data_IF_566932512896
#
_entry.id   IF_566932512896
#
_cell.length_a   1.000
_cell.length_b   1.000
_cell.length_c   1.000
_cell.angle_alpha   90.00
_cell.angle_beta   90.00
_cell.angle_gamma   90.00
#
_symmetry.space_group_name_H-M   'P 1'
#
loop_
_entity.id
_entity.type
_entity.pdbx_description
1 polymer ?
#
# COMPACT_ATOMS: atom_id res chain seq x y z
N UNK A 1 -0.78 17.61 -31.99
CA UNK A 1 -1.95 17.87 -30.25
C UNK A 1 -2.36 16.68 -29.40
N UNK A 2 -2.81 15.95 -30.04
CA UNK A 2 -3.13 14.86 -28.78
C UNK A 2 -2.29 14.70 -28.08
N UNK A 3 -1.32 13.95 -29.51
CA UNK A 3 -0.21 13.48 -28.47
C UNK A 3 0.33 14.15 -27.80
N UNK A 4 0.92 15.56 -27.89
CA UNK A 4 1.25 16.93 -26.74
C UNK A 4 0.56 16.23 -25.14
N UNK A 5 -0.70 16.10 -25.69
CA UNK A 5 -1.80 16.47 -24.24
C UNK A 5 -1.07 15.25 -23.39
N UNK A 6 -1.33 13.96 -24.21
CA UNK A 6 -0.94 12.83 -23.52
C UNK A 6 0.89 12.56 -22.99
N UNK A 7 1.67 12.92 -23.74
CA UNK A 7 2.96 13.30 -23.50
C UNK A 7 3.21 14.55 -22.36
N UNK A 8 2.47 15.06 -21.89
CA UNK A 8 2.51 16.58 -21.14
C UNK A 8 2.02 15.42 -19.70
N UNK A 9 1.08 15.24 -19.87
CA UNK A 9 0.30 14.38 -18.73
C UNK A 9 0.90 13.41 -18.24
N UNK A 10 1.74 12.27 -19.10
CA UNK A 10 2.46 11.55 -18.84
C UNK A 10 3.67 11.98 -17.91
N UNK A 11 4.37 13.02 -18.40
CA UNK A 11 5.44 14.15 -17.78
C UNK A 11 5.23 14.53 -16.53
N UNK A 12 4.00 14.79 -16.50
CA UNK A 12 3.18 15.43 -15.41
C UNK A 12 2.99 14.74 -14.17
N UNK A 13 2.46 13.26 -14.72
CA UNK A 13 2.41 11.91 -13.72
C UNK A 13 4.04 12.10 -13.07
N UNK A 14 4.82 11.73 -13.48
CA UNK A 14 6.22 11.43 -13.61
C UNK A 14 6.77 12.58 -12.43
N UNK A 15 6.83 13.61 -12.56
CA UNK A 15 7.52 14.53 -11.87
C UNK A 15 6.68 14.78 -10.56
N UNK A 16 5.53 14.46 -10.28
CA UNK A 16 4.93 14.53 -9.16
C UNK A 16 4.75 13.14 -8.48
N UNK A 17 5.03 12.34 -9.25
CA UNK A 17 5.72 10.91 -8.56
C UNK A 17 7.10 10.85 -7.79
N UNK A 18 7.47 10.96 -8.59
CA UNK A 18 9.33 11.54 -8.06
C UNK A 18 9.25 12.81 -6.96
N UNK A 19 8.50 13.61 -6.46
CA UNK A 19 8.51 15.10 -5.52
C UNK A 19 7.46 13.82 -4.26
N UNK A 20 6.51 13.43 -4.73
CA UNK A 20 6.43 11.83 -3.78
C UNK A 20 7.14 11.05 -3.05
N UNK A 21 7.70 10.46 -3.69
CA UNK A 21 8.94 9.66 -3.66
C UNK A 21 10.17 10.02 -3.00
N UNK A 22 10.86 11.73 -3.10
CA UNK A 22 11.53 12.25 -2.63
C UNK A 22 10.82 12.28 -1.15
N UNK A 23 9.81 12.91 -0.99
CA UNK A 23 9.14 13.26 0.34
C UNK A 23 8.82 12.14 1.03
N UNK A 24 8.62 11.20 0.57
CA UNK A 24 8.80 9.65 1.50
C UNK A 24 10.08 9.23 2.30
N UNK A 25 11.02 9.67 0.86
CA UNK A 25 12.32 8.82 1.53
C UNK A 25 12.56 9.69 2.37
N UNK A 26 12.83 11.17 2.37
CA UNK A 26 13.46 12.04 3.11
C UNK A 26 12.46 12.17 4.29
N UNK A 27 11.61 11.58 4.77
CA UNK A 27 10.88 11.03 6.12
C UNK A 27 11.84 9.08 6.77
N UNK A 28 12.43 8.90 6.19
CA UNK A 28 12.36 7.51 6.52
C UNK A 28 11.67 6.57 5.78
N UNK A 29 11.00 6.17 5.19
CA UNK A 29 10.22 5.74 4.12
C UNK A 29 11.37 4.77 3.46
N UNK A 30 11.40 3.03 3.87
CA UNK A 30 12.60 2.81 3.19
C UNK A 30 11.96 2.16 1.73
N UNK A 31 11.90 2.68 0.72
CA UNK A 31 11.70 2.55 -0.65
C UNK A 31 13.13 1.62 -1.50
N UNK A 32 12.28 0.14 -1.75
CA UNK A 32 13.76 -0.35 -1.93
C UNK A 32 14.33 0.33 -3.34
N UNK A 33 12.99 -0.08 -4.02
CA UNK A 33 13.47 0.53 -5.65
C UNK A 33 12.32 1.81 -6.16
N UNK A 34 12.32 2.80 -5.25
CA UNK A 34 11.59 3.80 -5.42
C UNK A 34 10.72 3.92 -7.08
N UNK A 35 11.78 4.07 -7.90
CA UNK A 35 10.74 4.20 -9.05
C UNK A 35 9.83 3.60 -9.39
N UNK A 36 9.76 2.09 -8.88
CA UNK A 36 8.94 1.35 -9.08
C UNK A 36 7.43 1.20 -8.26
N UNK A 37 7.63 1.99 -7.18
CA UNK A 37 6.61 2.44 -6.12
C UNK A 37 5.35 3.71 -6.75
N UNK A 38 4.45 3.31 -6.37
CA UNK A 38 3.32 4.95 -7.06
C UNK A 38 2.46 4.90 -5.84
N UNK A 39 2.86 6.32 -5.47
CA UNK A 39 2.24 6.72 -4.23
C UNK A 39 1.04 8.11 -4.94
N UNK A 40 0.10 8.00 -3.87
CA UNK A 40 -0.87 9.14 -3.97
C UNK A 40 -0.12 10.01 -3.20
N UNK A 41 -0.63 11.49 -3.22
CA UNK A 41 -0.91 12.44 -2.47
C UNK A 41 -1.03 12.44 -1.18
N UNK A 42 -2.10 11.79 -0.61
CA UNK A 42 -2.56 11.57 0.55
C UNK A 42 -1.63 9.76 1.02
N UNK A 43 -1.17 9.86 0.80
CA UNK A 43 -0.35 8.56 1.28
C UNK A 43 0.32 8.76 2.18
N UNK A 44 0.22 8.07 3.44
CA UNK A 44 0.76 8.31 4.91
C UNK A 44 1.65 7.11 5.07
N UNK A 45 3.16 7.79 5.78
CA UNK A 45 3.90 6.34 6.67
C UNK A 45 4.10 6.48 7.54
N UNK A 46 4.36 5.79 8.34
CA UNK A 46 4.42 5.65 10.05
C UNK A 46 6.26 5.27 10.07
N UNK A 47 7.24 5.21 10.59
CA UNK A 47 8.22 5.01 11.04
C UNK A 47 8.12 3.72 10.34
N UNK A 48 9.94 3.25 9.80
CA UNK A 48 10.53 1.93 9.99
C UNK A 48 9.79 1.44 8.62
N UNK A 49 9.06 2.09 7.50
CA UNK A 49 7.93 1.30 6.71
C UNK A 49 8.85 0.54 5.88
N UNK A 50 9.00 -0.08 5.52
CA UNK A 50 9.38 -0.62 4.20
C UNK A 50 8.77 -1.20 3.02
N UNK A 51 8.64 -0.14 1.88
CA UNK A 51 7.66 -0.73 0.70
C UNK A 51 8.80 -1.40 -0.23
N UNK A 52 8.40 -3.01 -0.79
CA UNK A 52 9.18 -3.64 -2.22
C UNK A 52 8.90 -2.84 -3.25
N UNK A 53 9.49 -3.57 -4.36
CA UNK A 53 9.14 -2.60 -5.52
C UNK A 53 7.65 -3.58 -6.28
N UNK A 54 7.34 -2.47 -7.13
CA UNK A 54 5.96 -2.67 -7.89
C UNK A 54 4.71 -2.63 -6.63
N UNK A 55 4.61 -1.85 -5.62
CA UNK A 55 3.69 -1.40 -5.09
C UNK A 55 2.92 -0.15 -5.69
N UNK A 56 1.41 0.12 -5.57
CA UNK A 56 0.44 1.08 -6.17
C UNK A 56 -0.02 1.14 -4.75
N UNK A 57 -0.01 2.37 -4.57
CA UNK A 57 -0.79 3.15 -3.61
C UNK A 57 -1.95 4.08 -3.81
N UNK A 58 -2.96 3.71 -4.04
CA UNK A 58 -4.27 4.26 -4.55
C UNK A 58 -4.24 5.69 -3.49
N UNK A 59 -5.57 5.96 -3.54
CA UNK A 59 -5.95 6.79 -2.58
C UNK A 59 -6.30 6.59 -1.21
N UNK A 60 -6.14 7.16 -0.15
CA UNK A 60 -6.74 7.05 1.58
C UNK A 60 -6.19 5.71 1.88
N UNK A 61 -4.64 5.75 1.96
CA UNK A 61 -3.72 4.74 2.35
C UNK A 61 -3.18 5.32 3.69
N UNK A 62 -2.93 4.83 4.86
CA UNK A 62 -2.07 5.32 6.00
C UNK A 62 -1.53 3.72 6.15
N UNK A 63 0.15 3.59 6.42
CA UNK A 63 0.87 2.30 6.48
C UNK A 63 1.67 2.82 8.11
N UNK A 64 1.36 2.05 9.10
CA UNK A 64 1.75 2.04 10.41
C UNK A 64 3.35 1.97 10.54
N UNK A 65 3.32 2.26 11.99
CA UNK A 65 4.72 1.68 11.86
C UNK A 65 5.23 -0.21 11.72
N UNK A 66 6.65 0.13 11.64
CA UNK A 66 7.18 -1.10 11.28
C UNK A 66 6.57 -1.76 10.50
N UNK A 67 5.76 -1.22 9.68
CA UNK A 67 4.56 -2.53 8.78
C UNK A 67 5.89 -2.68 7.16
N UNK A 68 5.33 -3.71 6.67
CA UNK A 68 5.93 -4.18 5.42
C UNK A 68 5.28 -4.52 4.39
N UNK A 69 5.22 -3.84 3.42
CA UNK A 69 4.54 -4.15 2.13
C UNK A 69 5.35 -4.77 0.73
N UNK A 70 4.49 -5.74 0.31
CA UNK A 70 5.96 -6.49 -0.09
C UNK A 70 5.33 -6.64 -1.65
N UNK A 71 6.01 -6.68 -2.46
CA UNK A 71 5.90 -6.61 -3.94
C UNK A 71 4.75 -6.81 -4.64
N UNK A 72 4.51 -6.14 -5.85
CA UNK A 72 3.16 -6.71 -6.76
C UNK A 72 2.08 -6.33 -5.35
N UNK A 73 1.87 -5.81 -4.77
CA UNK A 73 0.84 -5.34 -3.74
C UNK A 73 0.02 -3.66 -4.70
N UNK A 74 -1.59 -3.70 -4.53
CA UNK A 74 -2.12 -2.76 -4.77
C UNK A 74 -2.91 -2.28 -3.75
N UNK A 75 -3.17 -1.36 -3.16
CA UNK A 75 -3.60 -0.98 -1.74
C UNK A 75 -4.44 0.36 -1.80
N UNK A 76 -5.67 0.26 -1.37
CA UNK A 76 -6.21 1.87 -1.61
C UNK A 76 -7.38 1.56 -0.43
N UNK A 77 -7.82 2.80 0.01
CA UNK A 77 -9.09 3.30 0.84
C UNK A 77 -8.74 2.26 1.99
N UNK A 78 -6.90 1.98 2.58
CA UNK A 78 -7.06 0.98 3.83
C UNK A 78 -6.40 1.40 4.59
N UNK A 79 -6.67 1.57 6.14
CA UNK A 79 -5.54 1.76 6.84
C UNK A 79 -5.22 -0.02 7.47
N UNK A 80 -3.55 0.49 7.69
CA UNK A 80 -2.53 -0.79 7.91
C UNK A 80 -1.87 -0.11 9.35
N UNK A 81 -2.12 -0.80 10.59
CA UNK A 81 -1.56 -0.17 11.68
C UNK A 81 -0.09 -1.02 11.87
N UNK A 82 0.30 -0.97 12.85
CA UNK A 82 1.72 -1.28 13.07
C UNK A 82 2.27 -2.50 12.97
N UNK A 83 3.25 -3.05 12.48
CA UNK A 83 3.77 -4.19 12.87
C UNK A 83 3.41 -4.95 12.03
N UNK A 84 2.66 -4.51 10.16
CA UNK A 84 1.17 -5.45 9.65
C UNK A 84 1.90 -5.71 7.98
N UNK A 85 2.54 -7.05 8.10
CA UNK A 85 3.10 -7.37 6.87
C UNK A 85 1.78 -7.81 5.77
N UNK A 86 2.30 -7.08 4.61
CA UNK A 86 1.23 -7.34 3.40
C UNK A 86 1.92 -8.20 1.80
N UNK A 87 0.78 -8.86 1.65
CA UNK A 87 1.71 -9.10 0.18
C UNK A 87 2.86 -10.54 0.60
N UNK A 88 3.50 -10.33 -0.51
CA UNK A 88 3.47 -10.19 -1.98
C UNK A 88 2.37 -10.62 -2.50
N UNK A 89 1.31 -10.09 -3.39
CA UNK A 89 0.60 -9.95 -4.39
C UNK A 89 -0.96 -9.76 -4.15
N UNK A 90 -0.80 -8.74 -3.07
CA UNK A 90 -1.89 -9.03 -2.39
C UNK A 90 -2.60 -7.25 -2.56
N UNK A 91 -4.27 -7.44 -2.78
CA UNK A 91 -5.01 -6.20 -3.49
C UNK A 91 -5.85 -5.84 -2.36
N UNK A 92 -5.76 -5.26 -1.34
CA UNK A 92 -6.29 -4.26 -0.50
C UNK A 92 -7.49 -3.08 -0.98
N UNK A 93 -8.60 -3.19 -1.02
CA UNK A 93 -9.77 -2.46 -1.49
C UNK A 93 -10.10 -1.32 -0.31
N UNK A 94 -10.90 -0.17 -0.55
CA UNK A 94 -11.77 0.46 0.09
C UNK A 94 -11.99 -0.08 1.20
N UNK A 95 -12.08 0.18 2.51
CA UNK A 95 -13.20 0.11 3.51
C UNK A 95 -12.27 -1.02 4.80
N UNK A 96 -10.79 -1.47 3.85
CA UNK A 96 -9.90 -2.42 5.08
C UNK A 96 -9.09 -1.91 5.62
N UNK A 97 -9.34 -2.53 7.06
CA UNK A 97 -8.65 -2.17 7.99
C UNK A 97 -7.48 -3.50 8.62
N UNK A 98 -5.97 -3.57 8.66
CA UNK A 98 -5.46 -4.60 9.44
C UNK A 98 -4.69 -3.79 10.72
N UNK A 99 -5.50 -4.28 11.39
CA UNK A 99 -4.95 -4.05 12.77
C UNK A 99 -3.02 -4.45 12.99
N UNK A 100 -2.92 -4.58 14.55
CA UNK A 100 -1.36 -4.20 14.73
C UNK A 100 -1.14 -5.81 15.12
N UNK A 101 0.09 -6.05 14.27
CA UNK A 101 0.54 -7.67 13.97
C UNK A 101 -0.19 -8.64 13.50
N UNK A 102 -1.06 -7.95 12.58
CA UNK A 102 -1.93 -8.63 11.45
C UNK A 102 -0.96 -8.96 10.16
N UNK A 103 -1.53 -10.05 9.21
CA UNK A 103 -0.66 -10.44 8.28
C UNK A 103 -1.32 -10.69 6.96
N UNK A 104 -1.35 -10.47 5.80
CA UNK A 104 -1.85 -10.72 4.47
C UNK A 104 -1.07 -11.15 3.85
N UNK A 105 -1.10 -12.63 3.47
CA UNK A 105 -0.12 -13.38 2.38
C UNK A 105 -0.30 -13.05 1.13
N UNK A 106 -0.10 -14.47 0.06
CA UNK A 106 -0.03 -14.29 -0.92
C UNK A 106 -1.66 -14.71 -1.81
N UNK A 107 -1.83 -13.40 -3.04
CA UNK A 107 -3.23 -13.74 -3.77
C UNK A 107 -4.27 -13.57 -2.62
N UNK A 108 -4.50 -12.23 -2.05
CA UNK A 108 -5.35 -11.94 -0.80
C UNK A 108 -5.94 -10.79 -1.03
N UNK A 109 -7.05 -11.10 -1.71
CA UNK A 109 -8.05 -9.72 -1.78
C UNK A 109 -8.67 -9.20 -0.67
N UNK A 110 -8.98 -7.97 -0.40
CA UNK A 110 -10.11 -7.57 0.73
C UNK A 110 -10.68 -6.57 0.52
N UNK A 111 -11.77 -5.81 0.83
CA UNK A 111 -12.93 -5.26 0.75
C UNK A 111 -13.85 -4.73 1.94
N UNK A 112 -13.75 -4.25 2.64
CA UNK A 112 -14.55 -3.49 3.99
C UNK A 112 -14.67 -4.82 4.87
N UNK A 113 -13.36 -4.57 5.07
CA UNK A 113 -12.95 -5.90 6.26
C UNK A 113 -12.30 -5.25 7.08
N UNK A 114 -12.30 -5.86 8.71
CA UNK A 114 -11.56 -5.70 9.71
C UNK A 114 -10.88 -7.39 9.88
N UNK A 115 -9.08 -6.56 9.69
CA UNK A 115 -8.45 -7.88 10.19
C UNK A 115 -7.48 -7.83 11.71
N UNK A 116 -8.12 -8.27 12.40
CA UNK A 116 -7.96 -7.94 14.08
C UNK A 116 -6.55 -8.49 14.16
N UNK A 117 -6.35 -7.78 15.01
CA UNK A 117 -4.86 -8.43 16.11
C UNK A 117 -4.39 -9.45 15.97
N UNK A 118 -3.14 -9.88 15.09
CA UNK A 118 -2.49 -10.97 15.51
C UNK A 118 -3.27 -12.46 14.78
N UNK A 119 -3.89 -11.81 13.62
CA UNK A 119 -4.48 -12.49 12.61
C UNK A 119 -3.97 -12.18 11.20
N UNK A 120 -4.33 -13.81 10.78
CA UNK A 120 -3.36 -13.92 9.52
C UNK A 120 -4.39 -14.63 8.65
N UNK A 121 -4.15 -13.56 7.42
CA UNK A 121 -4.73 -14.90 6.29
C UNK A 121 -3.73 -14.89 4.90
N UNK A 122 -3.41 -16.30 5.08
CA UNK A 122 -2.49 -16.75 4.69
C UNK A 122 -2.21 -16.66 3.30
N UNK A 123 -3.38 -16.75 2.32
CA UNK A 123 -3.08 -17.06 0.82
C UNK A 123 -4.41 -17.30 0.36
N UNK A 124 -4.56 -17.03 -1.19
CA UNK A 124 -5.58 -17.48 -2.16
C UNK A 124 -7.18 -17.07 -1.15
N UNK A 125 -7.31 -15.85 -0.89
CA UNK A 125 -8.64 -15.68 -0.25
C UNK A 125 -9.26 -14.42 -0.92
N UNK A 126 -9.95 -14.28 -0.82
CA UNK A 126 -11.09 -13.15 -1.21
C UNK A 126 -12.23 -12.53 0.32
N UNK A 127 -11.53 -11.90 0.93
CA UNK A 127 -12.52 -11.41 2.40
C UNK A 127 -13.33 -10.13 2.12
N UNK A 128 -14.67 -10.10 2.08
CA UNK A 128 -15.34 -9.09 2.15
C UNK A 128 -15.96 -8.77 2.72
N UNK A 129 -16.58 -7.69 3.70
CA UNK A 129 -17.33 -7.53 4.36
C UNK A 129 -17.92 -7.72 5.85
N UNK A 130 -16.28 -8.21 6.19
CA UNK A 130 -16.00 -9.09 7.32
C UNK A 130 -15.14 -8.74 8.10
N UNK A 131 -15.15 -9.27 9.74
CA UNK A 131 -14.03 -9.22 10.53
C UNK A 131 -13.46 -10.81 11.13
N UNK A 132 -12.12 -10.35 10.90
CA UNK A 132 -11.33 -11.35 10.66
C UNK A 132 -10.90 -11.74 12.26
N UNK A 133 -10.73 -12.59 12.92
CA UNK A 133 -9.53 -12.71 14.49
C UNK A 133 -10.48 -12.65 15.12
N UNK A 134 -9.55 -12.57 16.46
CA UNK A 134 -10.42 -12.12 18.09
C UNK A 134 -10.89 -10.60 18.01
#
# INVERSE_FOLDING_TARGET
MKKNIKLNQANSYRLKQEVLRNQALAKGVNLIAPETVFLSVDTSFGKNVTVEPYVVFGPNVKVGDNSCIKSFSHIEGTKIEKNVLVGPYARLRKGTVLKNNSKIGNFVETKKSKINKNSKINHLSYIGDASIGK
#
